data_IF_657179074011
#
_entry.id   IF_657179074011
#
_cell.length_a   1.000
_cell.length_b   1.000
_cell.length_c   1.000
_cell.angle_alpha   90.00
_cell.angle_beta   90.00
_cell.angle_gamma   90.00
#
_symmetry.space_group_name_H-M   'P 1'
#
loop_
_entity.id
_entity.type
_entity.pdbx_description
1 polymer ?
#
# COMPACT_ATOMS: atom_id res chain seq x y z
N UNK A 1 -0.75 -57.89 20.58
CA UNK A 1 -0.27 -55.75 20.22
C UNK A 1 -1.33 -55.42 19.60
N UNK A 2 -2.16 -54.41 20.58
CA UNK A 2 -2.98 -53.25 20.01
C UNK A 2 -2.28 -52.26 19.74
N UNK A 3 -2.71 -51.92 17.86
CA UNK A 3 -2.19 -50.65 17.77
C UNK A 3 -3.18 -49.78 18.05
N UNK A 4 -2.97 -48.65 19.01
CA UNK A 4 -3.81 -47.92 19.10
C UNK A 4 -3.22 -46.71 17.64
N UNK A 5 -4.58 -46.57 16.85
CA UNK A 5 -4.86 -45.52 15.74
C UNK A 5 -4.76 -43.86 16.31
N UNK A 6 -3.95 -43.62 16.81
CA UNK A 6 -4.36 -41.90 16.91
C UNK A 6 -4.90 -41.64 15.89
N UNK A 7 -6.20 -41.33 16.61
CA UNK A 7 -7.62 -40.22 15.15
C UNK A 7 -6.67 -38.70 15.25
N UNK A 8 -6.26 -38.48 14.40
CA UNK A 8 -5.53 -37.28 13.91
C UNK A 8 -6.69 -36.05 13.42
N UNK A 9 -7.99 -36.85 13.35
CA UNK A 9 -9.40 -35.88 12.59
C UNK A 9 -9.71 -34.75 13.56
N UNK A 10 -9.19 -34.39 15.00
CA UNK A 10 -9.97 -33.38 15.72
C UNK A 10 -8.95 -32.16 15.89
N UNK A 11 -8.45 -31.76 15.22
CA UNK A 11 -8.16 -30.21 15.04
C UNK A 11 -7.95 -29.55 13.82
N UNK A 12 -9.42 -29.46 13.33
CA UNK A 12 -9.58 -28.37 12.41
C UNK A 12 -10.69 -27.89 12.69
N UNK A 13 -11.15 -27.42 13.93
CA UNK A 13 -12.05 -26.00 14.22
C UNK A 13 -11.45 -25.13 13.28
N UNK A 14 -11.55 -24.32 12.32
CA UNK A 14 -11.66 -23.32 11.77
C UNK A 14 -11.29 -22.15 13.32
N UNK A 15 -10.17 -21.73 13.05
CA UNK A 15 -10.12 -20.67 14.24
C UNK A 15 -10.78 -19.73 13.62
N UNK A 16 -12.32 -18.87 14.67
CA UNK A 16 -12.71 -18.10 14.56
C UNK A 16 -12.28 -16.81 14.27
N UNK A 17 -11.55 -16.90 13.34
CA UNK A 17 -10.90 -15.43 13.62
C UNK A 17 -12.07 -13.66 13.24
N UNK A 18 -11.61 -13.01 13.92
CA UNK A 18 -12.57 -11.91 13.92
C UNK A 18 -13.39 -11.83 12.51
N UNK A 19 -14.69 -11.20 12.21
CA UNK A 19 -15.64 -11.81 11.03
C UNK A 19 -14.70 -11.17 9.76
N UNK A 20 -14.36 -10.01 9.56
CA UNK A 20 -13.40 -9.91 8.83
C UNK A 20 -12.30 -10.50 8.04
N UNK A 21 -11.77 -10.79 8.94
CA UNK A 21 -10.66 -11.59 8.66
C UNK A 21 -11.19 -13.13 8.07
N UNK A 22 -11.96 -13.64 8.35
CA UNK A 22 -13.03 -14.93 7.78
C UNK A 22 -13.42 -14.68 6.54
N UNK A 23 -14.26 -13.64 6.62
CA UNK A 23 -14.75 -13.23 5.23
C UNK A 23 -13.94 -12.94 4.31
N UNK A 24 -12.77 -12.25 4.49
CA UNK A 24 -11.79 -12.55 3.38
C UNK A 24 -10.80 -13.50 2.94
N UNK A 25 -11.00 -14.64 4.50
CA UNK A 25 -10.11 -15.62 3.92
C UNK A 25 -11.10 -16.55 3.19
N UNK A 26 -12.34 -16.53 3.55
CA UNK A 26 -13.15 -17.28 2.70
C UNK A 26 -13.70 -17.03 1.21
N UNK A 27 -13.71 -16.03 0.85
CA UNK A 27 -13.99 -15.57 -0.04
C UNK A 27 -12.83 -15.40 -1.35
N UNK A 28 -11.90 -14.48 -0.88
CA UNK A 28 -10.38 -14.51 -1.55
C UNK A 28 -9.48 -15.18 -1.63
N UNK A 29 -9.67 -16.61 -0.75
CA UNK A 29 -8.63 -17.64 -0.97
C UNK A 29 -8.95 -18.91 -1.30
N UNK A 30 -10.12 -19.23 -1.80
CA UNK A 30 -10.78 -20.45 -1.47
C UNK A 30 -10.49 -20.39 -3.22
N UNK A 31 -10.73 -19.14 -4.08
CA UNK A 31 -10.22 -19.20 -5.53
C UNK A 31 -9.03 -18.20 -5.58
N UNK A 32 -7.98 -18.30 -5.54
CA UNK A 32 -7.10 -17.31 -5.11
C UNK A 32 -6.37 -16.98 -6.86
N UNK A 33 -7.51 -16.43 -7.58
CA UNK A 33 -7.51 -15.87 -9.25
C UNK A 33 -6.82 -14.78 -8.75
N UNK A 34 -6.12 -14.60 -10.41
CA UNK A 34 -4.92 -13.19 -10.37
C UNK A 34 -6.27 -12.34 -10.07
N UNK A 35 -7.89 -12.14 -10.94
CA UNK A 35 -8.08 -10.89 -10.61
C UNK A 35 -8.62 -10.91 -9.07
N UNK A 36 -8.92 -11.67 -8.22
CA UNK A 36 -8.82 -11.75 -6.99
C UNK A 36 -7.65 -10.93 -6.13
N UNK A 37 -6.26 -11.20 -6.92
CA UNK A 37 -5.32 -10.59 -6.35
C UNK A 37 -5.45 -9.41 -6.68
N UNK A 38 -5.92 -9.08 -7.20
CA UNK A 38 -6.00 -7.64 -8.20
C UNK A 38 -6.79 -6.57 -7.24
N UNK A 39 -8.55 -7.39 -6.77
CA UNK A 39 -8.89 -6.97 -5.93
C UNK A 39 -8.63 -6.41 -4.88
N UNK A 40 -8.14 -7.17 -3.69
CA UNK A 40 -7.21 -7.20 -2.65
C UNK A 40 -6.47 -5.78 -2.97
N UNK A 41 -4.81 -5.48 -3.93
CA UNK A 41 -4.56 -4.73 -4.27
C UNK A 41 -5.21 -3.57 -4.33
N UNK A 42 -6.61 -3.43 -4.58
CA UNK A 42 -7.16 -2.21 -4.99
C UNK A 42 -7.61 -1.58 -3.66
N UNK A 43 -7.60 -2.72 -2.84
CA UNK A 43 -8.62 -2.03 -1.74
C UNK A 43 -7.69 -1.82 -0.59
N UNK A 44 -6.63 -2.60 -0.49
CA UNK A 44 -5.55 -1.36 0.34
C UNK A 44 -4.74 -0.27 -0.51
N UNK A 45 -4.98 -0.44 -1.59
CA UNK A 45 -4.24 0.96 -2.04
C UNK A 45 -5.44 2.04 -1.72
N UNK A 46 -6.81 1.52 -1.91
CA UNK A 46 -7.88 2.63 -0.82
C UNK A 46 -7.94 3.05 0.06
N UNK A 47 -7.77 1.90 1.08
CA UNK A 47 -7.38 1.93 2.29
C UNK A 47 -5.82 3.05 2.51
N UNK A 48 -4.49 2.55 2.14
CA UNK A 48 -3.55 3.85 1.69
C UNK A 48 -3.82 5.11 1.58
N UNK A 49 -4.45 5.59 0.56
CA UNK A 49 -5.07 6.73 0.00
C UNK A 49 -5.39 7.16 0.94
N UNK A 50 -6.35 6.58 1.72
CA UNK A 50 -7.61 7.67 2.88
C UNK A 50 -6.81 8.03 3.85
N UNK A 51 -5.80 7.34 4.31
CA UNK A 51 -4.95 7.58 5.44
C UNK A 51 -4.19 8.88 4.80
N UNK A 52 -3.79 8.73 3.94
CA UNK A 52 -2.46 10.01 3.17
C UNK A 52 -4.34 10.97 3.45
N UNK A 53 -5.15 11.33 3.02
CA UNK A 53 -6.29 11.77 3.14
C UNK A 53 -7.10 12.27 3.94
N UNK A 54 -6.27 11.53 5.19
CA UNK A 54 -7.51 11.80 6.41
C UNK A 54 -5.78 12.63 7.17
N UNK A 55 -4.97 12.56 6.84
CA UNK A 55 -3.68 12.89 7.24
C UNK A 55 -3.52 14.84 7.11
N UNK A 56 -3.94 15.00 5.72
CA UNK A 56 -4.14 16.49 4.84
C UNK A 56 -5.50 16.71 5.58
N UNK A 57 -6.33 16.34 5.72
CA UNK A 57 -7.54 16.97 6.24
C UNK A 57 -7.26 17.22 7.94
N UNK A 58 -6.76 16.68 8.45
CA UNK A 58 -6.15 16.70 9.72
C UNK A 58 -5.34 18.05 9.76
N UNK A 59 -4.34 17.67 9.13
CA UNK A 59 -3.52 19.50 9.20
C UNK A 59 -4.43 20.42 8.56
N UNK A 60 -5.01 20.31 7.16
CA UNK A 60 -5.84 21.59 7.33
C UNK A 60 -6.61 22.36 7.95
N UNK A 61 -7.82 21.25 9.32
CA UNK A 61 -8.61 21.65 10.29
C UNK A 61 -7.60 22.16 12.20
N UNK A 62 -5.93 21.97 11.62
CA UNK A 62 -5.33 22.13 12.54
C UNK A 62 -4.44 23.38 12.15
N UNK A 63 -4.38 24.37 12.17
CA UNK A 63 -4.10 25.59 12.21
C UNK A 63 -2.84 25.93 12.90
N UNK A 64 -2.66 25.32 13.53
CA UNK A 64 -0.95 25.03 14.91
C UNK A 64 -0.04 24.36 13.76
N UNK A 65 -0.46 23.41 12.80
CA UNK A 65 0.59 22.82 11.98
C UNK A 65 1.16 23.49 10.68
N UNK A 66 0.33 25.41 10.84
CA UNK A 66 0.64 25.33 9.15
C UNK A 66 1.80 26.05 8.89
N UNK A 67 2.83 26.63 10.18
CA UNK A 67 4.22 26.91 10.13
C UNK A 67 5.29 25.88 9.55
N UNK A 68 4.72 24.64 9.76
CA UNK A 68 5.62 23.22 9.09
C UNK A 68 5.34 22.82 7.72
N UNK A 69 4.00 23.51 7.35
CA UNK A 69 3.86 22.62 5.87
C UNK A 69 3.37 23.69 5.19
N UNK A 70 3.65 23.44 3.81
CA UNK A 70 2.99 23.83 2.57
C UNK A 70 1.69 24.33 2.34
N UNK A 71 1.08 24.72 2.51
CA UNK A 71 -0.84 24.65 2.29
C UNK A 71 -1.03 24.46 0.71
N UNK A 72 -0.28 24.92 0.02
CA UNK A 72 -0.58 24.84 -1.41
C UNK A 72 -0.30 23.74 -1.82
N UNK A 73 1.10 22.94 -1.41
CA UNK A 73 1.13 21.94 -1.66
C UNK A 73 0.08 21.12 -0.99
N UNK A 74 -0.24 20.86 0.16
CA UNK A 74 -1.59 20.19 1.47
C UNK A 74 -2.54 20.37 0.16
N UNK A 75 -2.91 21.19 -0.40
CA UNK A 75 -4.21 21.09 -1.14
C UNK A 75 -3.97 20.31 -3.05
N UNK A 76 -3.05 20.78 -3.35
CA UNK A 76 -2.23 19.86 -4.54
C UNK A 76 -2.58 18.78 -3.56
N UNK A 77 -2.15 18.17 -3.12
CA UNK A 77 -1.88 16.68 -2.66
C UNK A 77 -3.59 16.03 -2.06
N UNK A 78 -4.51 16.92 -1.77
CA UNK A 78 -5.41 16.38 -1.13
C UNK A 78 -6.43 16.28 -2.28
N UNK A 79 -6.16 16.94 -3.65
CA UNK A 79 -7.13 16.88 -4.88
C UNK A 79 -6.26 15.48 -5.73
N UNK A 80 -4.90 15.19 -5.66
CA UNK A 80 -4.48 14.39 -6.19
C UNK A 80 -5.30 13.04 -5.36
N UNK A 81 -5.00 13.04 -4.53
CA UNK A 81 -5.90 11.77 -3.41
C UNK A 81 -6.79 11.60 -3.88
N UNK A 82 -7.59 12.62 -3.88
CA UNK A 82 -9.30 12.12 -4.30
C UNK A 82 -9.45 12.14 -5.72
N UNK A 83 -8.50 11.91 -6.75
CA UNK A 83 -8.74 11.92 -7.69
C UNK A 83 -8.09 9.99 -7.60
N UNK A 84 -7.14 9.82 -7.26
CA UNK A 84 -6.54 8.10 -6.94
C UNK A 84 -7.60 7.35 -6.73
N UNK A 85 -8.47 8.17 -5.31
CA UNK A 85 -8.86 7.49 -4.57
C UNK A 85 -10.39 6.97 -5.55
N UNK A 86 -10.56 8.06 -6.37
CA UNK A 86 -11.71 7.65 -6.95
C UNK A 86 -11.73 6.73 -8.44
N UNK A 87 -10.59 7.02 -9.01
CA UNK A 87 -9.63 5.42 -9.88
C UNK A 87 -9.73 4.67 -8.92
N UNK A 88 -9.07 4.66 -7.69
CA UNK A 88 -9.03 3.31 -7.58
C UNK A 88 -10.80 2.56 -6.98
N UNK A 89 -11.30 3.19 -6.81
CA UNK A 89 -12.81 2.69 -6.35
C UNK A 89 -13.81 2.48 -7.77
N UNK A 90 -13.35 3.08 -8.83
CA UNK A 90 -13.67 3.14 -9.96
C UNK A 90 -13.12 1.49 -10.73
N UNK A 91 -11.75 0.95 -10.58
CA UNK A 91 -11.00 0.14 -10.76
C UNK A 91 -11.63 -0.72 -10.16
N UNK A 92 -11.67 -0.88 -9.19
CA UNK A 92 -12.14 -1.75 -7.72
C UNK A 92 -13.83 -2.71 -8.69
N UNK A 93 -14.24 -1.48 -8.31
CA UNK A 93 -15.80 -1.56 -8.89
C UNK A 93 -16.10 -2.60 -10.76
N UNK A 94 -15.04 -1.81 -11.34
CA UNK A 94 -14.84 -2.12 -12.78
C UNK A 94 -14.69 -4.26 -12.59
N UNK A 95 -13.44 -4.47 -11.55
CA UNK A 95 -13.04 -5.40 -11.74
C UNK A 95 -14.30 -6.51 -11.02
N UNK A 96 -14.96 -6.08 -10.13
CA UNK A 96 -16.30 -6.50 -9.55
C UNK A 96 -17.73 -6.75 -10.34
N UNK A 97 -17.56 -5.71 -11.34
CA UNK A 97 -18.62 -5.99 -12.53
C UNK A 97 -18.14 -6.76 -13.83
N UNK A 98 -17.19 -6.46 -13.91
CA UNK A 98 -16.82 -6.99 -15.53
C UNK A 98 -15.95 -8.30 -15.11
N UNK A 99 -15.55 -9.13 -14.13
CA UNK A 99 -15.28 -10.14 -13.61
C UNK A 99 -14.99 -11.33 -15.03
N UNK A 100 -16.12 -11.22 -16.08
CA UNK A 100 -16.39 -12.65 -16.89
C UNK A 100 -15.70 -12.22 -17.97
N UNK A 101 -15.37 -10.88 -18.30
CA UNK A 101 -14.69 -10.49 -19.65
C UNK A 101 -13.24 -10.59 -19.55
N UNK A 102 -12.49 -11.48 -20.27
CA UNK A 102 -11.30 -12.03 -20.92
C UNK A 102 -10.48 -10.42 -20.83
N UNK A 103 -10.74 -9.50 -20.65
CA UNK A 103 -9.77 -8.42 -20.94
C UNK A 103 -9.72 -7.55 -19.51
N UNK A 104 -10.27 -7.45 -18.76
CA UNK A 104 -10.16 -7.32 -17.39
C UNK A 104 -9.53 -8.16 -16.60
N UNK A 105 -9.40 -9.87 -16.88
CA UNK A 105 -8.53 -10.67 -16.21
C UNK A 105 -7.00 -10.74 -16.96
N UNK A 106 -6.70 -10.17 -17.87
CA UNK A 106 -5.82 -9.98 -18.31
C UNK A 106 -5.09 -8.62 -18.43
N UNK A 107 -5.93 -7.37 -18.20
CA UNK A 107 -4.96 -5.95 -17.91
C UNK A 107 -5.35 -5.38 -16.72
N UNK A 108 -6.73 -5.91 -15.84
CA UNK A 108 -5.91 -4.93 -14.82
C UNK A 108 -5.16 -5.57 -13.85
N UNK A 109 -4.37 -6.48 -13.71
CA UNK A 109 -3.48 -7.00 -12.80
C UNK A 109 -2.83 -6.07 -12.66
N UNK A 110 -2.21 -5.92 -14.11
CA UNK A 110 -0.86 -5.07 -14.90
C UNK A 110 -1.46 -3.88 -14.37
N UNK A 111 -2.24 -3.19 -14.75
CA UNK A 111 -2.71 -1.84 -14.51
C UNK A 111 -2.74 -1.39 -12.88
N UNK A 112 -3.57 -2.54 -12.29
CA UNK A 112 -3.55 -1.88 -10.85
C UNK A 112 -1.80 -1.42 -10.49
N UNK A 113 -1.22 -2.88 -10.55
CA UNK A 113 0.36 -2.71 -9.97
C UNK A 113 0.71 -1.24 -10.49
N UNK A 114 0.39 -1.59 -11.96
CA UNK A 114 1.87 0.33 -12.26
C UNK A 114 0.82 1.13 -11.47
N UNK A 115 -0.52 1.60 -11.70
CA UNK A 115 -1.00 2.83 -10.68
C UNK A 115 -0.88 2.82 -9.24
N UNK A 116 -0.77 1.50 -8.72
CA UNK A 116 -0.44 1.54 -7.34
C UNK A 116 0.78 2.14 -7.42
N UNK A 117 2.14 1.60 -7.87
CA UNK A 117 3.38 2.15 -7.88
C UNK A 117 3.98 3.64 -8.28
N UNK A 118 2.64 4.36 -9.12
CA UNK A 118 2.61 5.52 -9.31
C UNK A 118 2.04 6.37 -8.44
N UNK A 119 1.34 6.02 -7.39
CA UNK A 119 0.35 6.50 -6.32
C UNK A 119 1.45 6.40 -5.36
N UNK A 120 2.28 5.71 -5.10
CA UNK A 120 3.56 5.14 -3.94
C UNK A 120 4.66 6.34 -4.53
N UNK A 121 4.87 6.73 -5.34
CA UNK A 121 6.08 7.36 -6.29
C UNK A 121 5.07 9.15 -5.94
N UNK A 122 4.31 9.32 -6.25
CA UNK A 122 3.73 10.19 -5.71
C UNK A 122 3.48 10.94 -4.58
N UNK A 123 3.20 9.90 -4.07
CA UNK A 123 3.16 10.26 -2.25
C UNK A 123 4.34 10.09 -1.74
N UNK A 124 5.68 9.35 -2.00
CA UNK A 124 6.91 9.40 -1.92
C UNK A 124 7.73 10.49 -2.02
N UNK A 125 7.22 11.16 -2.86
CA UNK A 125 7.70 12.40 -3.74
C UNK A 125 7.46 14.06 -2.45
N UNK A 126 6.08 14.08 -2.23
CA UNK A 126 5.37 14.60 -1.38
C UNK A 126 5.97 14.78 0.03
N UNK A 127 6.41 13.34 0.27
CA UNK A 127 6.51 12.91 1.84
C UNK A 127 8.14 13.20 2.10
N UNK A 128 8.76 13.08 0.85
CA UNK A 128 10.09 13.18 0.87
C UNK A 128 10.15 11.37 0.53
N UNK A 129 11.24 11.34 -0.83
CA UNK A 129 11.65 10.13 -1.49
C UNK A 129 12.60 9.09 -0.57
N UNK A 130 13.11 9.48 0.62
CA UNK A 130 14.18 9.21 1.42
C UNK A 130 13.47 8.44 2.63
N UNK A 131 12.24 8.93 3.01
CA UNK A 131 11.69 8.83 4.27
C UNK A 131 11.38 7.68 4.66
N UNK A 132 11.48 7.86 5.98
CA UNK A 132 10.80 6.21 6.34
C UNK A 132 9.84 5.50 6.11
N UNK A 133 8.67 6.20 5.90
CA UNK A 133 7.67 6.12 5.31
C UNK A 133 7.51 5.18 3.86
N UNK A 134 8.50 6.22 2.86
CA UNK A 134 8.11 5.70 1.52
C UNK A 134 8.97 4.86 1.58
N UNK A 135 10.58 4.75 2.12
CA UNK A 135 11.23 3.55 1.89
C UNK A 135 10.20 2.12 2.23
N UNK A 136 10.09 1.73 3.72
CA UNK A 136 8.53 0.99 4.28
C UNK A 136 7.79 0.89 2.93
N UNK A 137 7.65 1.75 2.30
CA UNK A 137 6.22 1.56 0.93
C UNK A 137 6.58 0.46 -0.16
N UNK A 138 8.18 1.42 -0.28
CA UNK A 138 8.52 0.45 -1.78
C UNK A 138 8.81 -0.71 -1.30
N UNK A 139 9.93 -1.36 -0.37
CA UNK A 139 10.08 -2.54 -0.01
C UNK A 139 9.18 -3.54 0.24
N UNK A 140 8.05 -2.95 1.00
CA UNK A 140 7.21 -3.91 1.26
C UNK A 140 6.11 -4.03 0.18
N UNK A 141 5.99 -3.03 -1.07
CA UNK A 141 5.03 -3.00 -2.19
C UNK A 141 5.91 -3.99 -2.89
N UNK A 142 7.60 -3.93 -3.19
CA UNK A 142 8.48 -5.51 -3.75
C UNK A 142 8.66 -6.19 -3.37
N UNK A 143 8.19 -6.76 -2.28
CA UNK A 143 8.13 -7.92 -1.53
C UNK A 143 6.84 -8.74 -1.76
N UNK A 144 6.02 -7.62 -1.51
CA UNK A 144 4.13 -8.02 -1.36
C UNK A 144 3.67 -8.91 -2.78
N UNK A 145 4.39 -7.38 -3.42
CA UNK A 145 4.58 -7.63 -4.98
C UNK A 145 4.50 -8.70 -5.78
N UNK A 146 5.80 -9.70 -5.57
CA UNK A 146 6.41 -10.55 -5.99
C UNK A 146 6.05 -11.97 -5.49
N UNK A 147 5.24 -11.59 -3.98
CA UNK A 147 4.71 -12.81 -3.69
C UNK A 147 3.06 -13.45 -4.12
N UNK A 148 2.67 -12.05 -5.00
CA UNK A 148 1.08 -12.13 -5.48
C UNK A 148 1.10 -12.16 -6.53
N UNK A 149 1.97 -11.46 -7.52
CA UNK A 149 1.76 -11.46 -9.20
C UNK A 149 3.08 -12.21 -9.68
N UNK A 150 2.91 -12.12 -11.25
CA UNK A 150 3.97 -12.96 -11.72
C UNK A 150 5.01 -11.44 -11.63
N UNK A 151 6.39 -12.42 -11.71
CA UNK A 151 7.63 -11.36 -11.49
C UNK A 151 7.78 -10.78 -12.96
N UNK A 152 6.96 -10.65 -14.23
CA UNK A 152 7.02 -9.67 -15.52
C UNK A 152 6.18 -8.78 -15.01
N UNK A 153 5.25 -8.59 -14.05
CA UNK A 153 4.18 -7.63 -14.07
C UNK A 153 4.99 -6.84 -12.81
N UNK A 154 5.58 -7.07 -12.02
CA UNK A 154 6.22 -6.64 -10.80
C UNK A 154 7.37 -5.53 -11.38
N UNK A 155 8.44 -6.31 -12.35
CA UNK A 155 9.37 -5.94 -12.56
C UNK A 155 9.32 -4.55 -14.02
N UNK A 156 8.47 -4.95 -14.93
CA UNK A 156 7.40 -3.89 -15.10
C UNK A 156 6.77 -1.89 -14.95
N UNK A 157 6.54 -2.80 -13.31
CA UNK A 157 6.38 -1.86 -12.72
C UNK A 157 7.56 -0.91 -11.89
N UNK A 158 8.25 -1.97 -11.02
CA UNK A 158 9.49 -1.28 -10.01
C UNK A 158 10.53 -0.53 -10.99
N UNK A 159 10.88 -1.58 -12.58
CA UNK A 159 11.85 -0.92 -12.60
C UNK A 159 11.97 0.52 -12.95
N UNK A 160 10.82 1.43 -14.14
CA UNK A 160 10.63 2.49 -14.25
C UNK A 160 10.67 3.05 -12.72
N UNK A 161 10.04 3.01 -11.87
CA UNK A 161 9.55 3.51 -10.48
C UNK A 161 11.21 3.81 -10.25
N UNK A 162 11.68 2.83 -10.27
CA UNK A 162 13.52 3.02 -9.28
C UNK A 162 14.07 3.79 -10.50
N UNK A 163 14.04 3.90 -11.42
CA UNK A 163 14.74 4.89 -12.42
C UNK A 163 13.87 6.53 -12.34
N UNK A 164 12.75 6.86 -11.73
CA UNK A 164 12.06 7.69 -11.48
C UNK A 164 12.59 8.25 -10.40
N UNK A 165 12.55 7.49 -8.74
CA UNK A 165 13.05 7.79 -7.95
C UNK A 165 14.33 8.03 -7.81
N UNK A 166 15.29 7.70 -8.46
CA UNK A 166 16.73 7.81 -8.69
C UNK A 166 16.66 9.19 -9.46
N UNK A 167 16.03 9.59 -10.28
CA UNK A 167 15.55 10.41 -10.63
C UNK A 167 15.30 11.91 -10.10
N UNK A 168 14.29 11.91 -9.23
CA UNK A 168 13.60 12.45 -8.43
C UNK A 168 14.78 13.45 -7.53
N UNK A 169 15.49 11.93 -6.91
CA UNK A 169 16.20 12.81 -5.90
C UNK A 169 17.97 13.24 -6.91
N UNK A 170 18.26 12.55 -7.84
CA UNK A 170 18.99 13.53 -8.14
C UNK A 170 18.65 14.97 -8.52
N UNK A 171 17.39 15.16 -9.29
CA UNK A 171 16.82 16.01 -9.37
C UNK A 171 16.71 17.35 -7.73
N UNK A 172 16.14 16.36 -6.81
CA UNK A 172 16.28 17.54 -5.64
C UNK A 172 17.84 17.75 -5.11
N UNK A 173 18.59 17.23 -5.49
CA UNK A 173 19.92 17.02 -4.94
C UNK A 173 20.57 18.35 -5.89
N UNK A 174 20.96 18.41 -6.99
CA UNK A 174 21.37 18.76 -7.85
C UNK A 174 20.89 19.89 -8.62
N UNK A 175 19.58 19.88 -8.97
CA UNK A 175 19.02 20.63 -9.76
C UNK A 175 17.49 21.81 -8.97
N UNK A 176 17.62 21.85 -7.70
CA UNK A 176 16.93 22.44 -6.94
C UNK A 176 15.49 22.28 -6.55
N UNK A 177 15.24 21.00 -7.17
CA UNK A 177 13.57 20.01 -6.92
C UNK A 177 13.07 20.22 -5.11
N UNK A 178 12.30 20.94 -5.07
CA UNK A 178 12.19 20.82 -3.38
C UNK A 178 12.45 19.07 -3.10
N UNK A 179 12.94 19.16 -1.68
CA UNK A 179 13.06 17.56 -1.13
C UNK A 179 11.36 17.65 -0.30
N UNK A 180 10.85 16.61 -0.30
CA UNK A 180 9.82 16.32 0.37
C UNK A 180 8.56 17.93 0.60
N UNK A 181 8.33 18.52 -0.83
CA UNK A 181 7.51 19.29 -0.64
C UNK A 181 6.51 19.61 -0.04
N UNK A 182 5.99 18.66 0.69
CA UNK A 182 4.86 18.79 1.79
C UNK A 182 5.36 19.82 3.02
N UNK A 183 6.21 19.66 3.36
CA UNK A 183 7.03 20.01 4.78
C UNK A 183 7.55 21.47 4.34
N UNK A 184 7.69 22.33 5.63
CA UNK A 184 8.29 23.29 5.55
C UNK A 184 9.92 22.85 6.34
N UNK A 185 11.07 22.62 5.52
CA UNK A 185 12.35 21.96 6.27
C UNK A 185 13.12 23.07 6.98
N UNK A 186 13.18 24.24 6.48
CA UNK A 186 13.64 25.58 7.12
C UNK A 186 13.29 25.65 8.28
N UNK A 187 11.80 25.22 9.22
CA UNK A 187 11.76 25.66 10.39
C UNK A 187 11.92 24.53 10.97
N UNK A 188 11.79 23.51 10.15
CA UNK A 188 12.29 21.80 10.77
C UNK A 188 13.98 21.65 10.94
N UNK A 189 14.80 22.66 10.64
CA UNK A 189 16.05 22.14 10.44
C UNK A 189 17.00 22.36 11.57
N UNK A 190 16.22 22.02 12.78
CA UNK A 190 17.03 22.12 14.04
C UNK A 190 17.85 20.95 14.31
N UNK A 191 18.78 20.95 15.19
CA UNK A 191 19.39 19.92 15.55
C UNK A 191 18.32 18.56 16.51
N UNK A 192 17.49 18.80 16.29
CA UNK A 192 16.53 18.01 17.28
C UNK A 192 15.72 17.45 15.89
N UNK A 193 15.19 16.30 15.52
CA UNK A 193 14.11 15.89 14.71
C UNK A 193 12.58 16.69 15.09
N UNK A 194 12.24 17.33 14.65
CA UNK A 194 10.64 18.07 14.86
C UNK A 194 9.48 17.05 15.45
N UNK A 195 9.02 16.97 16.58
CA UNK A 195 7.74 16.24 16.74
C UNK A 195 6.56 15.87 15.89
N UNK A 196 6.44 17.09 14.91
CA UNK A 196 5.50 16.98 13.92
C UNK A 196 6.07 16.49 12.74
N UNK A 197 6.99 16.70 12.80
CA UNK A 197 7.41 15.53 11.57
C UNK A 197 7.66 13.57 11.72
N UNK A 198 7.90 13.89 12.73
CA UNK A 198 8.39 12.45 13.51
C UNK A 198 6.35 11.94 13.63
N UNK A 199 6.16 12.62 14.16
CA UNK A 199 4.21 12.05 14.05
C UNK A 199 3.46 12.38 12.83
N UNK A 200 3.84 13.17 11.88
CA UNK A 200 3.44 12.84 10.54
C UNK A 200 4.10 11.95 9.86
N UNK A 201 5.32 11.29 10.23
CA UNK A 201 6.09 9.58 9.35
C UNK A 201 5.55 8.85 10.18
N UNK A 202 5.05 8.85 11.57
CA UNK A 202 4.74 7.98 12.01
C UNK A 202 3.36 7.45 11.69
N UNK A 203 2.75 8.61 11.17
CA UNK A 203 1.01 8.51 10.84
C UNK A 203 1.14 8.34 9.71
N UNK A 204 2.01 8.41 8.77
CA UNK A 204 2.14 7.17 7.49
C UNK A 204 3.00 6.12 7.69
N UNK A 205 3.46 5.66 8.18
CA UNK A 205 4.01 4.19 8.39
C UNK A 205 3.25 3.17 8.78
N UNK A 206 2.35 3.51 9.94
CA UNK A 206 1.36 2.57 10.81
C UNK A 206 0.40 2.21 9.63
N UNK A 207 -0.18 2.67 8.64
CA UNK A 207 -1.33 1.94 7.63
C UNK A 207 -0.69 1.15 7.20
N UNK A 208 1.29 1.62 6.56
CA UNK A 208 1.73 1.07 5.34
C UNK A 208 2.03 -0.31 6.30
N UNK A 209 2.35 0.06 7.74
CA UNK A 209 2.98 -1.21 8.40
C UNK A 209 1.42 -2.33 8.79
N UNK A 210 0.41 -1.61 8.84
CA UNK A 210 -0.36 -3.08 9.24
C UNK A 210 -1.03 -3.79 7.68
N UNK A 211 -0.45 -2.94 6.74
CA UNK A 211 -0.91 -3.87 5.32
C UNK A 211 -0.06 -4.69 5.32
N UNK A 212 1.18 -4.44 5.44
CA UNK A 212 2.20 -5.38 5.15
C UNK A 212 1.88 -6.56 6.05
N UNK A 213 1.74 -6.49 7.35
CA UNK A 213 1.53 -7.43 8.40
C UNK A 213 0.12 -8.06 8.07
N UNK A 214 -1.05 -7.66 7.42
CA UNK A 214 -2.44 -8.19 7.04
C UNK A 214 -2.01 -8.99 5.88
N UNK A 215 -1.09 -8.50 4.97
CA UNK A 215 -0.50 -9.71 3.50
C UNK A 215 -0.02 -10.42 3.74
N UNK A 216 1.25 -10.50 5.02
CA UNK A 216 2.16 -11.48 5.55
C UNK A 216 1.23 -12.79 6.21
N UNK A 217 0.00 -12.41 6.98
CA UNK A 217 -0.59 -13.16 7.92
C UNK A 217 -1.94 -13.93 6.56
N UNK A 218 -2.11 -13.49 5.59
CA UNK A 218 -2.38 -13.71 4.17
C UNK A 218 -1.54 -14.98 3.84
N UNK A 219 -0.63 -14.40 3.65
CA UNK A 219 0.29 -15.89 2.80
C UNK A 219 0.51 -16.78 3.58
N UNK A 220 0.95 -16.42 4.84
CA UNK A 220 1.22 -17.41 6.17
C UNK A 220 0.30 -18.39 5.83
N UNK A 221 -1.08 -17.73 6.14
CA UNK A 221 -2.30 -18.90 6.24
C UNK A 221 -2.43 -20.06 4.80
N UNK A 222 -2.07 -19.24 3.50
CA UNK A 222 -2.27 -20.14 1.91
C UNK A 222 -1.15 -20.90 2.55
N UNK A 223 0.10 -20.57 2.77
CA UNK A 223 1.64 -21.66 2.91
C UNK A 223 1.12 -22.91 3.94
N UNK A 224 0.72 -22.54 5.35
CA UNK A 224 -0.24 -23.64 6.02
C UNK A 224 -1.22 -24.45 4.90
N UNK A 225 -1.70 -24.03 5.04
CA UNK A 225 -3.21 -25.13 3.54
C UNK A 225 -2.41 -25.63 3.26
N UNK A 226 -1.40 -25.31 1.98
CA UNK A 226 -0.65 -26.18 1.21
C UNK A 226 -0.04 -27.09 1.86
N UNK A 227 0.78 -26.95 3.08
CA UNK A 227 1.59 -27.99 4.19
C UNK A 227 0.94 -29.27 4.83
N UNK A 228 -0.80 -28.86 4.69
CA UNK A 228 -1.80 -29.46 5.39
C UNK A 228 -2.95 -30.44 4.33
N UNK A 229 -2.32 -30.31 3.17
CA UNK A 229 -2.79 -31.15 2.00
C UNK A 229 -1.64 -31.94 1.01
#
# INVERSE_FOLDING_TARGET
MNKIRLNWNRATDPVQGWGIVSFFQNQLLRNWTLLNKTMLILSLSIFINLFMLAWDLFVLYHPQFYPWVNLAVIHTHLSLGMIFMSVFIGLLLLCRFCSQQRWVEKFMPMLSVQLFTLVLLIHGYFVGSFSPATMVGYVGWACVGLILFDRKIIYCALAPATIVLLLLNYLSTFAGLPYAPLFNMEPMNQTVMHPFWVMSMFFFLVPLMLVCLFLFEILLSQWRIREAT
#
